data_IF_449154715138
#
_entry.id   IF_449154715138
#
_cell.length_a   1.000
_cell.length_b   1.000
_cell.length_c   1.000
_cell.angle_alpha   90.00
_cell.angle_beta   90.00
_cell.angle_gamma   90.00
#
_symmetry.space_group_name_H-M   'P 1'
#
loop_
_entity.id
_entity.type
_entity.pdbx_description
1 polymer ?
#
# COMPACT_ATOMS: atom_id res chain seq x y z
N UNK A 1 16.34 6.74 -28.68
CA UNK A 1 15.38 7.11 -27.07
C UNK A 1 13.95 7.36 -27.32
N UNK A 2 13.04 6.25 -27.17
CA UNK A 2 12.09 6.60 -27.49
C UNK A 2 11.51 7.14 -26.02
N UNK A 3 10.77 8.43 -25.92
CA UNK A 3 9.87 8.72 -25.41
C UNK A 3 9.10 7.93 -24.16
N UNK A 4 9.26 7.32 -23.00
CA UNK A 4 8.14 6.44 -22.55
C UNK A 4 7.36 7.20 -21.03
N UNK A 5 5.73 7.38 -22.10
CA UNK A 5 4.22 8.21 -21.81
C UNK A 5 4.40 7.95 -19.86
N UNK A 6 4.12 8.99 -19.43
CA UNK A 6 4.27 9.01 -17.88
C UNK A 6 3.07 7.78 -17.59
N UNK A 7 1.60 8.02 -18.23
CA UNK A 7 1.27 7.04 -18.22
C UNK A 7 1.35 5.46 -18.40
N UNK A 8 2.06 5.20 -19.15
CA UNK A 8 2.29 3.58 -19.45
C UNK A 8 3.70 3.41 -18.25
N UNK A 9 4.61 4.26 -17.75
CA UNK A 9 5.30 4.24 -16.98
C UNK A 9 4.47 3.67 -15.30
N UNK A 10 3.71 4.67 -15.11
CA UNK A 10 2.33 4.47 -13.64
C UNK A 10 1.76 3.08 -13.88
N UNK A 11 1.60 3.11 -15.38
CA UNK A 11 1.02 0.97 -15.34
C UNK A 11 1.95 0.02 -15.39
N UNK A 12 2.99 0.37 -15.81
CA UNK A 12 4.26 -0.75 -15.51
C UNK A 12 4.89 -0.73 -14.32
N UNK A 13 4.57 0.57 -13.38
CA UNK A 13 4.66 0.31 -12.07
C UNK A 13 4.15 -0.19 -11.44
N UNK A 14 2.64 -0.48 -11.61
CA UNK A 14 1.92 -1.12 -10.96
C UNK A 14 1.78 -2.68 -11.03
N UNK A 15 1.89 -2.74 -12.42
CA UNK A 15 1.99 -4.67 -12.66
C UNK A 15 3.64 -4.86 -12.61
N UNK A 16 4.58 -4.22 -12.09
CA UNK A 16 5.53 -4.40 -11.19
C UNK A 16 5.58 -4.55 -9.52
N UNK A 17 4.46 -3.66 -9.44
CA UNK A 17 4.46 -3.84 -7.67
C UNK A 17 3.29 -5.19 -7.65
N UNK A 18 2.90 -5.71 -8.45
CA UNK A 18 1.65 -6.77 -8.45
C UNK A 18 2.83 -7.83 -8.84
N UNK A 19 3.50 -7.81 -9.32
CA UNK A 19 4.62 -9.15 -9.79
C UNK A 19 5.29 -9.38 -8.55
N UNK A 20 6.09 -8.04 -7.92
CA UNK A 20 6.61 -8.25 -6.62
C UNK A 20 6.10 -8.71 -5.01
N UNK A 21 4.08 -8.50 -5.17
CA UNK A 21 3.24 -8.59 -4.27
C UNK A 21 3.21 -9.95 -4.64
N UNK A 22 3.02 -10.94 -5.71
CA UNK A 22 3.04 -12.17 -5.87
C UNK A 22 4.33 -12.95 -5.40
N UNK A 23 5.13 -12.22 -5.97
CA UNK A 23 6.71 -13.02 -5.77
C UNK A 23 6.91 -12.79 -3.89
N UNK A 24 6.35 -12.16 -3.21
CA UNK A 24 6.16 -11.75 -1.80
C UNK A 24 5.34 -13.17 -1.46
N UNK A 25 4.32 -13.22 -1.93
CA UNK A 25 3.25 -14.25 -1.13
C UNK A 25 3.74 -15.78 -1.67
N UNK A 26 4.84 -16.31 -2.70
CA UNK A 26 5.15 -17.40 -3.35
C UNK A 26 6.47 -17.54 -2.33
N UNK A 27 7.48 -17.00 -2.44
CA UNK A 27 8.70 -16.92 -1.69
C UNK A 27 8.90 -16.72 -0.29
N UNK A 28 7.82 -16.11 0.30
CA UNK A 28 8.26 -15.70 1.79
C UNK A 28 8.28 -17.26 2.36
N UNK A 29 7.28 -18.02 1.99
CA UNK A 29 7.49 -19.16 2.88
C UNK A 29 8.45 -20.49 2.03
N UNK A 30 8.73 -20.53 1.48
CA UNK A 30 9.44 -21.50 0.67
C UNK A 30 10.63 -21.04 0.99
N UNK A 31 11.80 -19.96 0.55
CA UNK A 31 13.11 -19.76 1.14
C UNK A 31 13.23 -18.64 1.31
N UNK A 32 13.26 -18.68 3.12
CA UNK A 32 13.40 -17.39 3.91
C UNK A 32 14.50 -16.86 3.61
N UNK A 33 15.84 -17.78 3.20
CA UNK A 33 17.42 -17.12 3.38
C UNK A 33 18.23 -16.72 2.12
N UNK A 34 17.20 -16.59 0.78
CA UNK A 34 17.32 -16.23 -0.19
C UNK A 34 16.42 -14.77 -0.78
N UNK A 35 15.50 -14.66 0.59
CA UNK A 35 14.53 -13.86 0.35
C UNK A 35 14.55 -12.99 1.36
N UNK A 36 15.67 -12.50 1.39
CA UNK A 36 16.02 -11.69 2.88
C UNK A 36 15.39 -10.24 2.49
N UNK A 37 14.74 -9.35 3.74
CA UNK A 37 14.17 -8.22 3.31
C UNK A 37 13.06 -8.26 2.60
N UNK A 38 12.41 -9.29 2.45
CA UNK A 38 10.98 -8.99 1.68
C UNK A 38 10.05 -8.11 2.03
N UNK A 39 9.61 -7.79 3.29
CA UNK A 39 9.04 -6.92 3.79
C UNK A 39 9.04 -5.81 3.62
N UNK A 40 10.06 -5.19 3.54
CA UNK A 40 11.28 -3.91 2.87
C UNK A 40 10.70 -3.44 1.64
N UNK A 41 11.07 -4.96 0.76
CA UNK A 41 10.70 -4.58 -0.77
C UNK A 41 9.66 -4.60 -0.83
N UNK A 42 8.40 -5.03 -0.15
CA UNK A 42 7.11 -4.81 -0.10
C UNK A 42 6.53 -3.39 0.73
N UNK A 43 7.33 -3.30 1.59
CA UNK A 43 7.11 -1.49 1.92
C UNK A 43 7.52 -0.36 0.92
N UNK A 44 9.00 -0.94 -0.23
CA UNK A 44 9.39 -0.04 -1.30
C UNK A 44 8.23 0.40 -1.70
N UNK A 45 7.63 -0.91 -2.46
CA UNK A 45 6.46 -0.75 -3.65
C UNK A 45 5.33 -0.35 -3.55
N UNK A 46 4.83 -0.53 -1.80
CA UNK A 46 3.93 0.18 -1.34
C UNK A 46 3.53 1.62 -1.69
N UNK A 47 5.09 2.18 -1.12
CA UNK A 47 5.38 3.66 -0.93
C UNK A 47 4.83 4.38 -2.20
N UNK A 48 5.88 3.64 -3.38
CA UNK A 48 6.15 4.32 -4.58
C UNK A 48 4.67 4.11 -4.91
N UNK A 49 3.87 2.83 -4.64
CA UNK A 49 2.34 3.04 -5.30
C UNK A 49 1.80 4.41 -5.00
N UNK A 50 1.93 4.57 -3.44
CA UNK A 50 0.83 5.36 -2.81
C UNK A 50 1.48 6.71 -3.47
N UNK A 51 2.47 7.06 -4.14
CA UNK A 51 2.80 8.43 -4.90
C UNK A 51 2.30 8.67 -6.03
N UNK A 52 2.74 7.54 -6.48
CA UNK A 52 1.81 7.22 -7.88
C UNK A 52 0.49 7.74 -8.16
N UNK A 53 -0.56 7.18 -7.41
CA UNK A 53 -2.01 7.02 -7.30
C UNK A 53 -2.34 8.34 -7.43
N UNK A 54 -2.27 9.48 -6.96
CA UNK A 54 -1.93 11.10 -7.18
C UNK A 54 -2.57 11.30 -8.83
N UNK A 55 -2.22 10.81 -9.91
CA UNK A 55 -2.02 11.07 -10.87
C UNK A 55 -3.51 10.80 -11.76
N UNK A 56 -4.72 10.12 -11.02
CA UNK A 56 -5.78 10.32 -11.63
C UNK A 56 -7.00 10.25 -10.17
N UNK A 57 -7.11 11.13 -10.74
CA UNK A 57 -8.14 12.03 -9.45
C UNK A 57 -9.36 10.84 -9.40
N UNK A 58 -9.50 9.76 -9.73
CA UNK A 58 -10.79 8.55 -9.61
C UNK A 58 -10.09 7.70 -8.83
N UNK A 59 -9.24 7.46 -7.73
CA UNK A 59 -9.03 6.67 -6.66
C UNK A 59 -10.19 6.36 -5.84
N UNK A 60 -11.13 6.91 -6.11
CA UNK A 60 -12.51 6.62 -5.16
C UNK A 60 -13.18 5.40 -5.85
N UNK A 61 -12.89 4.51 -5.41
CA UNK A 61 -13.99 3.16 -5.40
C UNK A 61 -14.12 2.93 -3.91
N UNK A 62 -15.56 2.57 -4.53
CA UNK A 62 -16.58 2.02 -3.38
C UNK A 62 -15.98 0.61 -2.17
N UNK A 63 -14.63 -0.24 -2.98
CA UNK A 63 -14.04 -1.38 -2.39
C UNK A 63 -13.11 -0.65 -1.25
N UNK A 64 -12.13 0.53 -2.25
CA UNK A 64 -11.10 0.90 -1.28
C UNK A 64 -11.37 1.92 -0.14
N UNK A 65 -13.27 2.68 -0.24
CA UNK A 65 -13.83 3.16 0.73
C UNK A 65 -14.12 2.59 1.84
N UNK A 66 -14.67 1.11 1.45
CA UNK A 66 -14.99 0.27 2.75
C UNK A 66 -13.91 -0.28 3.68
N UNK A 67 -12.84 -0.47 2.72
CA UNK A 67 -11.27 -1.45 2.94
C UNK A 67 -10.99 0.24 4.41
N UNK A 68 -11.15 1.17 3.93
CA UNK A 68 -9.99 2.20 4.77
C UNK A 68 -11.14 2.51 5.78
N UNK A 69 -12.32 2.33 5.89
CA UNK A 69 -13.46 2.73 7.02
C UNK A 69 -13.10 2.08 8.31
N UNK A 70 -12.69 3.04 9.02
CA UNK A 70 -12.69 2.54 10.48
C UNK A 70 -11.16 2.63 10.71
N UNK A 71 -9.97 2.78 9.76
CA UNK A 71 -8.80 2.18 9.83
C UNK A 71 -7.98 3.85 10.15
N UNK A 72 -8.75 5.17 9.85
CA UNK A 72 -7.79 5.94 10.44
C UNK A 72 -8.37 6.74 11.46
N UNK A 73 -8.28 8.16 11.98
CA UNK A 73 -8.64 9.16 12.87
C UNK A 73 -8.34 10.34 11.82
N UNK A 74 -9.33 11.10 11.52
CA UNK A 74 -8.81 12.63 10.74
C UNK A 74 -9.52 13.10 11.66
N UNK A 75 -8.83 14.71 12.06
CA UNK A 75 -9.53 16.16 12.32
C UNK A 75 -9.75 16.77 11.46
N UNK A 76 -9.05 16.73 10.24
CA UNK A 76 -9.60 17.65 9.38
C UNK A 76 -10.99 17.48 8.73
N UNK A 77 -11.30 18.87 8.27
CA UNK A 77 -12.64 18.82 8.01
C UNK A 77 -12.87 18.31 6.60
N UNK A 78 -12.68 17.61 6.10
CA UNK A 78 -12.70 17.09 4.80
C UNK A 78 -13.12 15.68 4.64
N UNK A 79 -13.61 15.56 3.24
CA UNK A 79 -14.42 14.01 3.16
C UNK A 79 -13.79 12.86 2.88
N UNK A 80 -13.97 12.28 4.37
CA UNK A 80 -13.40 11.07 4.90
C UNK A 80 -13.08 9.37 3.88
N UNK A 81 -12.72 9.90 2.62
CA UNK A 81 -13.02 8.76 1.07
C UNK A 81 -11.56 8.46 1.09
N UNK A 82 -10.93 7.66 0.35
CA UNK A 82 -10.49 6.82 -0.57
C UNK A 82 -9.00 8.18 -0.97
N UNK A 83 -9.59 8.84 -1.72
CA UNK A 83 -8.80 10.24 -2.20
C UNK A 83 -8.12 10.84 -1.21
N UNK A 84 -8.62 11.27 -0.14
CA UNK A 84 -8.50 11.94 1.28
C UNK A 84 -7.41 11.33 1.52
N UNK A 85 -7.41 9.95 2.19
CA UNK A 85 -6.81 8.99 2.61
C UNK A 85 -5.58 8.81 1.89
N UNK A 86 -5.49 8.81 0.78
CA UNK A 86 -4.20 8.75 -0.18
C UNK A 86 -3.70 9.50 -0.04
N UNK A 87 -4.17 11.01 -0.24
CA UNK A 87 -4.01 12.49 0.13
C UNK A 87 -2.89 12.18 1.30
N UNK A 88 -3.64 12.14 2.25
CA UNK A 88 -3.10 12.03 3.95
C UNK A 88 -1.54 10.89 3.79
N UNK A 89 -1.95 9.60 3.52
CA UNK A 89 -0.62 8.97 3.17
C UNK A 89 0.43 9.95 2.45
N UNK A 90 0.37 10.12 1.13
CA UNK A 90 0.96 10.85 0.52
C UNK A 90 1.92 11.73 1.31
N UNK A 91 0.91 12.86 1.94
CA UNK A 91 1.80 13.85 3.07
C UNK A 91 2.65 13.35 3.71
N UNK A 92 2.53 12.03 4.89
CA UNK A 92 2.88 11.27 5.71
C UNK A 92 4.09 10.81 4.96
N UNK A 93 4.13 10.34 3.75
CA UNK A 93 5.85 9.75 2.95
C UNK A 93 6.48 11.18 3.08
N UNK A 94 5.76 12.18 2.09
CA UNK A 94 6.64 12.95 1.84
C UNK A 94 7.57 14.17 2.74
N UNK A 95 6.69 14.14 3.95
CA UNK A 95 7.40 14.74 5.61
C UNK A 95 8.00 13.72 6.47
N UNK A 96 8.22 12.36 6.00
CA UNK A 96 8.89 11.36 6.80
C UNK A 96 8.29 10.90 7.99
N UNK A 97 6.81 11.39 7.64
CA UNK A 97 6.07 11.04 9.43
C UNK A 97 5.25 9.28 9.20
N UNK A 98 6.22 8.42 8.71
CA UNK A 98 6.52 7.26 8.91
C UNK A 98 6.56 6.24 10.12
N UNK A 99 6.11 5.46 10.47
CA UNK A 99 7.00 4.73 11.38
C UNK A 99 6.88 3.02 11.59
N UNK A 100 7.45 2.54 11.99
CA UNK A 100 7.21 1.19 11.96
C UNK A 100 7.53 0.39 13.07
N UNK A 101 5.93 -0.54 13.55
CA UNK A 101 6.02 -1.19 14.62
C UNK A 101 6.25 -2.43 14.28
N UNK A 102 6.78 -3.12 15.15
CA UNK A 102 8.05 -4.59 15.17
C UNK A 102 7.14 -5.26 16.36
N UNK A 103 7.29 -6.81 16.08
CA UNK A 103 7.20 -7.51 17.32
C UNK A 103 8.09 -8.82 17.21
N UNK A 104 8.55 -9.56 17.84
CA UNK A 104 9.08 -10.74 18.19
C UNK A 104 8.65 -11.69 16.75
N UNK A 105 9.00 -12.49 16.05
CA UNK A 105 9.46 -13.78 15.26
C UNK A 105 9.49 -14.97 15.96
N UNK A 106 9.16 -15.76 15.18
CA UNK A 106 9.72 -17.28 15.68
C UNK A 106 10.47 -17.44 16.01
N UNK A 107 11.79 -16.91 16.02
CA UNK A 107 12.99 -17.03 16.14
C UNK A 107 13.61 -15.67 17.20
N UNK A 108 13.05 -14.75 17.81
CA UNK A 108 13.41 -13.99 18.72
C UNK A 108 13.69 -12.71 17.26
N UNK A 109 13.76 -12.86 15.94
CA UNK A 109 14.31 -11.23 15.70
C UNK A 109 12.62 -10.30 15.26
N UNK A 110 13.33 -9.14 15.74
CA UNK A 110 12.11 -8.26 15.66
C UNK A 110 11.68 -8.11 13.74
N UNK A 111 10.58 -7.98 13.36
CA UNK A 111 10.20 -8.11 12.59
C UNK A 111 8.97 -7.05 12.26
N UNK A 112 8.72 -6.02 11.21
CA UNK A 112 7.99 -5.61 10.95
C UNK A 112 6.92 -6.13 10.72
N UNK A 113 5.97 -5.33 11.33
CA UNK A 113 4.68 -5.98 11.54
C UNK A 113 3.10 -4.72 10.99
N UNK A 114 4.00 -3.86 10.99
CA UNK A 114 3.07 -2.36 10.57
C UNK A 114 3.38 -1.34 10.17
N UNK A 115 3.53 -0.39 9.79
CA UNK A 115 3.52 0.76 9.54
C UNK A 115 2.24 2.51 9.79
N UNK A 116 3.10 3.13 10.45
CA UNK A 116 1.79 4.42 11.08
C UNK A 116 2.04 5.24 10.55
N UNK A 117 1.28 5.89 9.60
CA UNK A 117 1.29 7.66 8.67
C UNK A 117 0.38 8.30 9.79
N UNK A 118 1.23 9.50 9.90
CA UNK A 118 0.76 10.90 10.45
C UNK A 118 0.95 11.25 9.68
N UNK A 119 -0.39 12.60 9.59
CA UNK A 119 -0.01 14.24 9.10
C UNK A 119 -0.86 14.85 9.87
N UNK A 120 -0.12 15.97 9.83
CA UNK A 120 -0.43 17.11 10.52
C UNK A 120 -0.33 18.46 9.59
N UNK A 121 -1.17 19.84 9.84
CA UNK A 121 -1.05 21.37 9.10
C UNK A 121 -1.02 21.66 10.35
N UNK A 122 0.21 22.59 10.31
CA UNK A 122 0.92 23.23 11.59
C UNK A 122 0.30 24.50 11.41
N UNK A 123 -0.16 25.20 9.98
CA UNK A 123 -0.50 26.08 9.89
C UNK A 123 -2.09 26.85 9.85
N UNK A 124 -3.08 25.34 10.53
CA UNK A 124 -4.31 25.94 10.61
C UNK A 124 -4.39 25.48 12.15
N UNK A 125 -5.41 25.99 12.75
CA UNK A 125 -5.43 26.43 14.49
C UNK A 125 -7.27 25.95 14.60
N UNK A 126 -7.80 24.47 15.23
CA UNK A 126 -6.80 23.97 15.90
C UNK A 126 -6.20 22.96 15.08
N UNK A 127 -4.77 22.73 14.99
CA UNK A 127 -3.96 21.70 14.09
C UNK A 127 -4.99 20.92 13.62
N UNK A 128 -5.39 20.31 12.67
CA UNK A 128 -5.80 19.25 12.13
C UNK A 128 -5.05 17.75 11.86
N UNK A 129 -5.49 16.73 12.54
CA UNK A 129 -3.95 15.29 12.20
C UNK A 129 -4.88 14.03 11.59
N UNK A 130 -4.32 13.86 11.18
CA UNK A 130 -4.66 12.30 10.61
C UNK A 130 -3.56 11.29 11.37
N UNK A 131 -3.83 10.12 11.42
CA UNK A 131 -3.01 9.18 11.65
C UNK A 131 -3.92 7.90 11.44
N UNK A 132 -3.02 6.69 10.72
CA UNK A 132 -3.27 5.51 10.22
C UNK A 132 -2.57 4.57 10.28
N UNK A 133 -2.98 3.74 10.91
CA UNK A 133 -1.88 2.30 10.95
C UNK A 133 -2.42 0.92 9.87
N UNK A 134 -1.37 0.63 9.50
CA UNK A 134 -1.17 -0.26 8.62
C UNK A 134 -0.62 -1.45 8.61
N UNK A 135 -1.11 -2.54 8.65
CA UNK A 135 -0.18 -4.06 9.12
C UNK A 135 0.44 -4.54 7.75
N UNK A 136 1.04 -5.38 7.40
CA UNK A 136 1.46 -5.73 6.19
C UNK A 136 0.77 -6.54 5.77
N UNK A 137 -0.42 -7.51 6.47
CA UNK A 137 -1.67 -7.80 5.16
C UNK A 137 -2.39 -6.54 4.69
N UNK A 138 -2.81 -5.82 5.58
CA UNK A 138 -3.61 -4.69 4.83
C UNK A 138 -2.64 -3.94 4.13
N UNK A 139 -1.47 -3.80 3.82
CA UNK A 139 -0.80 -3.23 2.71
C UNK A 139 -0.64 -3.53 1.37
N UNK A 140 -0.45 -5.23 1.54
CA UNK A 140 -1.07 -6.35 0.25
C UNK A 140 -2.39 -6.16 -0.04
N UNK A 141 -3.47 -5.92 0.93
CA UNK A 141 -4.69 -5.64 0.36
C UNK A 141 -5.20 -3.91 -0.32
N UNK A 142 -4.07 -3.17 -0.36
CA UNK A 142 -4.35 -1.83 -0.25
C UNK A 142 -3.44 -1.87 -1.98
N UNK A 143 -2.43 -2.43 -2.09
CA UNK A 143 -1.92 -2.58 -3.62
C UNK A 143 -2.74 -3.24 -4.24
N UNK A 144 -3.48 -3.95 -3.87
CA UNK A 144 -4.13 -5.34 -5.08
C UNK A 144 -5.75 -3.97 -5.33
N UNK A 145 -6.24 -3.44 -4.30
CA UNK A 145 -6.83 -2.40 -4.14
C UNK A 145 -6.78 -1.17 -5.35
N UNK A 146 -5.55 -0.75 -5.29
CA UNK A 146 -5.64 0.19 -5.73
C UNK A 146 -4.97 -0.05 -7.18
N UNK A 147 -4.45 -1.63 -7.11
CA UNK A 147 -4.09 -1.74 -9.05
C UNK A 147 -4.84 -2.30 -9.47
N UNK A 148 -6.46 -2.51 -9.11
CA UNK A 148 -7.35 -3.10 -9.69
C UNK A 148 -7.85 -1.65 -10.24
N UNK A 149 -7.47 -0.80 -9.35
CA UNK A 149 -8.45 0.94 -10.17
C UNK A 149 -7.62 1.26 -11.18
N UNK A 150 -6.05 0.98 -10.98
CA UNK A 150 -5.39 1.85 -12.33
C UNK A 150 -4.66 0.77 -13.29
N UNK A 151 -5.05 -0.13 -13.64
CA UNK A 151 -5.10 -1.50 -14.61
C UNK A 151 -6.18 -1.52 -15.24
N UNK A 152 -5.88 -1.71 -16.50
CA UNK A 152 -7.13 -2.54 -17.28
C UNK A 152 -7.61 -3.77 -16.52
N UNK A 153 -9.06 -4.29 -16.70
CA UNK A 153 -9.53 -5.55 -16.21
C UNK A 153 -8.39 -6.59 -16.94
N UNK A 154 -8.35 -6.90 -17.86
CA UNK A 154 -7.37 -7.52 -18.80
C UNK A 154 -6.04 -7.78 -18.12
N UNK A 155 -5.66 -6.71 -18.17
CA UNK A 155 -3.69 -6.49 -16.90
C UNK A 155 -3.99 -6.80 -15.78
N UNK A 156 -5.25 -6.86 -14.79
CA UNK A 156 -5.41 -7.25 -13.46
C UNK A 156 -5.71 -8.33 -13.82
N UNK A 157 -6.49 -9.19 -14.56
CA UNK A 157 -6.59 -10.54 -14.51
C UNK A 157 -5.53 -11.64 -14.56
N UNK A 158 -4.92 -11.42 -15.46
CA UNK A 158 -3.63 -11.80 -15.76
C UNK A 158 -2.64 -12.22 -14.62
N UNK A 159 -2.53 -10.95 -13.44
CA UNK A 159 -2.02 -11.39 -12.26
C UNK A 159 -3.02 -12.12 -11.18
N UNK A 160 -4.22 -12.56 -11.73
CA UNK A 160 -4.95 -13.65 -10.55
C UNK A 160 -5.27 -14.48 -11.12
N UNK A 161 -5.43 -15.08 -12.27
CA UNK A 161 -5.82 -16.11 -12.89
C UNK A 161 -4.37 -17.29 -12.80
N UNK A 162 -3.45 -16.81 -11.97
CA UNK A 162 -2.67 -17.99 -11.10
C UNK A 162 -2.37 -17.77 -9.38
N UNK A 163 -3.27 -17.60 -9.10
CA UNK A 163 -2.92 -17.20 -7.59
C UNK A 163 -3.86 -17.81 -6.83
N UNK A 164 -5.43 -18.59 -7.24
CA UNK A 164 -6.26 -19.29 -6.64
C UNK A 164 -6.21 -20.49 -5.45
N UNK A 165 -4.57 -20.82 -4.96
CA UNK A 165 -4.06 -21.60 -4.54
C UNK A 165 -4.04 -21.59 -2.64
N UNK A 166 -3.53 -19.68 -2.70
CA UNK A 166 -2.98 -19.80 -1.27
C UNK A 166 -3.20 -18.73 -0.61
N UNK A 167 -4.67 -18.65 0.32
CA UNK A 167 -4.73 -17.91 1.23
C UNK A 167 -5.97 -18.74 1.90
N UNK A 168 -5.39 -19.86 2.24
CA UNK A 168 -6.21 -20.26 3.45
C UNK A 168 -5.26 -21.23 4.36
N UNK A 169 -5.69 -21.44 5.68
CA UNK A 169 -4.70 -21.48 6.59
C UNK A 169 -3.46 -20.00 7.14
N UNK A 170 -4.13 -19.11 8.14
CA UNK A 170 -3.55 -19.97 9.70
C UNK A 170 -4.55 -19.23 10.82
N UNK A 171 -5.39 -20.06 11.15
CA UNK A 171 -5.65 -20.16 12.49
C UNK A 171 -5.47 -20.55 13.60
#
# INVERSE_FOLDING_TARGET
MTEYSKDDFVKDFFKRTLHNLRQYDAKHIEDPKNYQYEVTQLINSFLGLVIFSKERNEVTSKELNEFIRGKFKSTYNNNKNSDDYCRHLRNAIAHRRIDSKSMPGANGQMIIHSLQFRDRNTRQKPVPEFSSNLTICEIKEFIRLLSKMILSETDYQQFYSDSTAHCQLTT
#
